data_IF_885245258571
#
_entry.id   IF_885245258571
#
_cell.length_a   1.000
_cell.length_b   1.000
_cell.length_c   1.000
_cell.angle_alpha   90.00
_cell.angle_beta   90.00
_cell.angle_gamma   90.00
#
_symmetry.space_group_name_H-M   'P 1'
#
loop_
_entity.id
_entity.type
_entity.pdbx_description
1 polymer ?
#
# COMPACT_ATOMS: atom_id res chain seq x y z
N UNK A 1 9.71 -66.79 -23.66
CA UNK A 1 10.07 -65.49 -22.58
C UNK A 1 10.05 -64.09 -22.96
N UNK A 2 8.95 -63.71 -22.38
CA UNK A 2 8.66 -62.21 -22.48
C UNK A 2 7.63 -61.53 -21.56
N UNK A 3 7.04 -62.39 -21.02
CA UNK A 3 5.81 -61.72 -20.45
C UNK A 3 6.78 -61.40 -18.98
N UNK A 4 7.81 -61.79 -18.28
CA UNK A 4 8.57 -60.75 -17.35
C UNK A 4 9.25 -59.56 -17.45
N UNK A 5 9.40 -59.23 -18.60
CA UNK A 5 9.41 -58.56 -19.36
C UNK A 5 8.69 -57.00 -19.34
N UNK A 6 7.73 -58.17 -20.00
CA UNK A 6 6.13 -56.49 -20.07
C UNK A 6 5.93 -56.35 -18.83
N UNK A 7 5.54 -57.11 -17.43
CA UNK A 7 5.50 -56.77 -16.29
C UNK A 7 6.65 -55.94 -15.71
N UNK A 8 7.42 -55.86 -15.91
CA UNK A 8 8.76 -54.65 -15.40
C UNK A 8 8.69 -53.70 -16.15
N UNK A 9 8.41 -53.61 -17.09
CA UNK A 9 8.08 -52.47 -18.00
C UNK A 9 6.71 -51.76 -17.28
N UNK A 10 5.61 -52.26 -16.91
CA UNK A 10 4.78 -51.53 -16.54
C UNK A 10 4.87 -50.99 -15.33
N UNK A 11 5.67 -52.11 -14.43
CA UNK A 11 5.77 -51.41 -13.21
C UNK A 11 7.25 -50.21 -13.61
N UNK A 12 8.22 -50.33 -13.69
CA UNK A 12 8.82 -49.12 -14.10
C UNK A 12 7.79 -47.81 -14.66
N UNK A 13 7.32 -47.91 -16.14
CA UNK A 13 6.07 -46.55 -16.28
C UNK A 13 5.28 -45.77 -15.01
N UNK A 14 4.93 -47.06 -14.33
CA UNK A 14 4.08 -46.63 -13.00
C UNK A 14 4.94 -45.70 -11.92
N UNK A 15 5.92 -46.40 -11.63
CA UNK A 15 7.18 -45.88 -10.70
C UNK A 15 7.40 -44.49 -11.42
N UNK A 16 7.99 -44.09 -12.49
CA UNK A 16 8.17 -42.98 -13.19
C UNK A 16 7.08 -42.03 -13.12
N UNK A 17 5.75 -42.73 -13.73
CA UNK A 17 4.76 -41.86 -13.36
C UNK A 17 4.16 -41.25 -12.22
N UNK A 18 4.52 -42.06 -11.08
CA UNK A 18 4.69 -41.50 -9.66
C UNK A 18 5.05 -40.70 -9.15
N UNK A 19 7.01 -40.66 -9.45
CA UNK A 19 7.68 -39.72 -8.98
C UNK A 19 7.47 -38.47 -9.71
N UNK A 20 6.97 -38.30 -11.45
CA UNK A 20 6.24 -37.23 -12.22
C UNK A 20 5.27 -36.26 -11.72
N UNK A 21 4.39 -37.19 -10.99
CA UNK A 21 3.21 -36.85 -10.21
C UNK A 21 3.67 -36.21 -8.87
N UNK A 22 4.54 -36.67 -8.45
CA UNK A 22 5.36 -36.16 -6.59
C UNK A 22 5.59 -35.44 -6.72
N UNK A 23 6.94 -35.42 -7.94
CA UNK A 23 7.75 -33.80 -7.87
C UNK A 23 7.37 -32.76 -8.61
N UNK A 24 5.81 -32.81 -8.76
CA UNK A 24 4.79 -31.32 -8.81
C UNK A 24 4.57 -31.09 -7.63
N UNK A 25 5.59 -31.15 -6.60
CA UNK A 25 5.49 -30.70 -5.42
C UNK A 25 5.04 -28.94 -5.29
N UNK A 26 4.12 -28.40 -4.93
CA UNK A 26 3.81 -26.41 -5.06
C UNK A 26 5.42 -26.05 -4.18
N UNK A 27 5.92 -25.62 -5.39
CA UNK A 27 7.12 -24.89 -4.83
C UNK A 27 6.71 -23.39 -5.14
N UNK A 28 6.13 -23.02 -3.91
CA UNK A 28 6.12 -21.35 -3.83
C UNK A 28 5.73 -20.45 -2.72
N UNK A 29 5.66 -21.71 -1.71
CA UNK A 29 5.57 -20.53 -0.17
C UNK A 29 6.98 -19.78 -0.17
N UNK A 30 7.95 -19.87 -0.36
CA UNK A 30 9.35 -19.49 -0.04
C UNK A 30 9.65 -18.46 -1.02
N UNK A 31 9.09 -18.33 -2.02
CA UNK A 31 9.22 -17.43 -2.86
C UNK A 31 8.64 -15.56 -2.44
N UNK A 32 7.98 -15.97 -1.69
CA UNK A 32 6.78 -15.14 -1.12
C UNK A 32 7.70 -14.40 0.03
N UNK A 33 8.55 -15.38 0.48
CA UNK A 33 9.81 -14.65 1.33
C UNK A 33 10.89 -13.87 0.94
N UNK A 34 11.00 -14.30 -0.73
CA UNK A 34 12.31 -13.45 -1.39
C UNK A 34 11.69 -12.13 -2.20
N UNK A 35 10.38 -12.25 -2.29
CA UNK A 35 9.84 -10.66 -2.64
C UNK A 35 10.94 -9.29 -2.29
N UNK A 36 11.74 -9.01 -3.50
CA UNK A 36 12.32 -7.63 -2.89
C UNK A 36 11.21 -6.72 -2.25
N UNK A 37 11.90 -5.63 -1.62
CA UNK A 37 10.94 -4.40 -0.56
C UNK A 37 9.98 -4.07 -2.04
N UNK A 38 8.61 -4.30 -2.18
CA UNK A 38 7.05 -4.32 -2.82
C UNK A 38 7.81 -2.65 -3.27
N UNK A 39 8.07 -2.52 -4.83
CA UNK A 39 8.53 -1.73 -5.28
C UNK A 39 6.90 -0.88 -4.71
N UNK A 40 7.20 0.58 -4.29
CA UNK A 40 5.90 1.33 -3.68
C UNK A 40 5.08 1.52 -5.20
N UNK A 41 3.93 1.16 -4.63
CA UNK A 41 2.83 1.28 -6.13
C UNK A 41 3.23 2.27 -6.60
N UNK A 42 2.06 2.36 -7.97
CA UNK A 42 2.26 3.79 -8.66
C UNK A 42 1.74 4.76 -7.69
N UNK A 43 2.59 5.54 -7.32
CA UNK A 43 2.85 6.59 -6.54
C UNK A 43 2.21 7.40 -7.52
N UNK A 44 0.71 8.24 -7.37
CA UNK A 44 0.52 9.37 -8.27
C UNK A 44 0.92 10.14 -8.66
N UNK A 45 0.55 11.08 -9.46
CA UNK A 45 2.11 11.70 -10.43
C UNK A 45 2.50 13.08 -9.37
N UNK A 46 3.43 13.43 -9.12
CA UNK A 46 3.97 14.35 -8.12
C UNK A 46 3.66 15.52 -8.63
N UNK A 47 3.26 16.23 -7.42
CA UNK A 47 2.43 17.84 -7.85
C UNK A 47 3.14 18.50 -6.62
N UNK A 48 2.83 20.19 -7.14
CA UNK A 48 2.77 21.14 -5.97
C UNK A 48 1.93 21.56 -5.25
N UNK A 49 1.91 22.27 -4.04
CA UNK A 49 0.22 22.79 -3.98
C UNK A 49 1.42 24.00 -2.81
N UNK A 50 0.23 25.18 -2.90
CA UNK A 50 0.22 26.05 -1.88
C UNK A 50 -0.73 26.09 -0.85
N UNK A 51 -0.43 26.70 0.60
CA UNK A 51 -1.17 26.34 1.56
C UNK A 51 -2.63 26.68 1.38
N UNK A 52 -3.13 27.03 0.27
CA UNK A 52 -4.78 27.41 0.53
C UNK A 52 -4.97 26.31 -0.92
N UNK A 53 -4.15 25.82 -1.73
CA UNK A 53 -4.77 24.45 -2.69
C UNK A 53 -4.98 23.58 -1.61
N UNK A 54 -3.75 23.15 -0.75
CA UNK A 54 -3.96 21.64 0.23
C UNK A 54 -5.47 21.87 0.77
N UNK A 55 -5.92 23.35 1.04
CA UNK A 55 -7.08 23.00 1.82
C UNK A 55 -8.10 22.29 1.05
N UNK A 56 -7.89 23.06 -0.56
CA UNK A 56 -9.02 22.67 -1.57
C UNK A 56 -9.13 21.17 -1.94
N UNK A 57 -7.63 20.28 -1.58
CA UNK A 57 -7.66 19.45 -2.50
C UNK A 57 -7.89 18.60 -1.39
N UNK A 58 -7.82 18.52 0.31
CA UNK A 58 -8.50 18.00 1.24
C UNK A 58 -10.18 18.03 1.32
N UNK A 59 -10.76 19.14 0.63
CA UNK A 59 -12.37 18.58 0.69
C UNK A 59 -12.82 18.37 -0.44
N UNK A 60 -11.50 18.32 -1.63
CA UNK A 60 -11.87 17.67 -2.52
C UNK A 60 -11.96 16.09 -2.64
N UNK A 61 -10.77 15.79 -1.99
CA UNK A 61 -10.41 14.22 -1.88
C UNK A 61 -11.50 13.66 -0.49
N UNK A 62 -12.16 14.51 0.30
CA UNK A 62 -13.69 14.31 1.00
C UNK A 62 -14.55 14.17 0.57
N UNK A 63 -15.32 14.96 -0.69
CA UNK A 63 -16.20 15.04 -1.33
C UNK A 63 -16.30 13.87 -2.74
N UNK A 64 -14.97 12.99 -3.22
CA UNK A 64 -14.61 12.25 -3.73
C UNK A 64 -14.32 10.87 -3.52
N UNK A 65 -14.43 11.05 -2.04
CA UNK A 65 -14.36 9.75 -1.10
C UNK A 65 -12.98 8.96 -1.25
N UNK A 66 -11.95 9.81 -1.87
CA UNK A 66 -10.47 9.17 -1.81
C UNK A 66 -10.38 8.63 -0.67
N UNK A 67 -9.53 7.03 -1.27
CA UNK A 67 -9.09 5.94 -0.23
C UNK A 67 -7.38 5.73 -0.44
N UNK A 68 -6.59 6.23 0.18
CA UNK A 68 -5.35 6.12 0.11
C UNK A 68 -4.39 7.07 1.25
N UNK A 69 -3.31 7.43 0.92
CA UNK A 69 -2.11 7.76 1.41
C UNK A 69 -1.68 9.42 0.62
N UNK A 70 -1.62 10.24 1.04
CA UNK A 70 -1.08 11.19 0.50
C UNK A 70 -0.03 11.58 1.49
N UNK A 71 1.28 11.65 0.65
CA UNK A 71 2.46 12.77 1.39
C UNK A 71 2.39 13.32 0.63
N UNK A 72 2.86 14.64 1.94
CA UNK A 72 3.33 16.13 1.25
C UNK A 72 4.58 16.21 2.04
N UNK A 73 5.82 17.21 1.21
CA UNK A 73 7.60 17.12 1.54
C UNK A 73 7.24 18.75 1.73
N UNK A 74 8.07 19.59 2.52
CA UNK A 74 8.35 20.52 2.58
C UNK A 74 9.99 20.98 3.28
N UNK A 75 10.14 21.74 2.67
CA UNK A 75 11.95 21.58 3.35
C UNK A 75 12.60 20.98 4.69
N UNK A 76 12.58 19.41 3.84
CA UNK A 76 12.89 18.44 4.71
C UNK A 76 12.11 17.83 5.38
N UNK A 77 10.85 18.23 5.89
CA UNK A 77 9.75 17.50 6.91
C UNK A 77 9.01 17.05 5.55
N UNK A 78 8.34 15.64 6.53
CA UNK A 78 7.52 14.78 5.41
C UNK A 78 5.89 14.69 6.58
N UNK A 79 4.93 15.09 5.93
CA UNK A 79 3.66 14.89 6.47
C UNK A 79 2.68 13.52 5.75
N UNK A 80 1.97 12.81 6.34
CA UNK A 80 1.33 11.20 5.93
C UNK A 80 -0.10 11.28 6.29
N UNK A 81 -1.09 11.48 5.30
CA UNK A 81 -2.45 11.67 5.42
C UNK A 81 -3.25 10.31 4.97
N UNK A 82 -3.71 10.09 6.09
CA UNK A 82 -4.87 8.93 4.99
C UNK A 82 -5.84 9.19 5.59
N UNK A 83 -6.77 7.98 4.29
CA UNK A 83 -7.93 8.55 4.02
C UNK A 83 -8.37 7.29 3.94
N UNK A 84 -10.15 7.19 4.38
CA UNK A 84 -10.41 6.16 4.14
C UNK A 84 -12.02 6.64 3.37
N UNK A 85 -12.44 6.62 2.12
CA UNK A 85 -13.72 6.62 1.69
C UNK A 85 -14.25 7.95 2.05
N UNK A 86 -13.08 8.75 1.71
CA UNK A 86 -13.23 10.54 2.34
C UNK A 86 -12.99 10.56 3.42
N UNK A 87 -12.87 9.86 4.47
CA UNK A 87 -12.45 10.31 5.99
C UNK A 87 -11.33 10.56 6.18
N UNK A 88 -10.84 11.58 6.64
CA UNK A 88 -9.51 11.73 7.21
C UNK A 88 -9.15 11.05 8.87
N UNK A 89 -8.83 9.82 8.56
CA UNK A 89 -8.83 9.00 10.03
C UNK A 89 -7.36 9.02 10.73
N UNK A 90 -5.91 9.42 9.81
CA UNK A 90 -5.29 9.11 10.52
C UNK A 90 -3.99 10.42 10.12
N UNK A 91 -3.41 10.94 10.64
CA UNK A 91 -2.20 11.48 10.27
C UNK A 91 -0.80 11.73 10.93
N UNK A 92 0.08 11.37 10.20
CA UNK A 92 1.59 11.81 11.34
C UNK A 92 2.42 12.97 10.19
N UNK A 93 3.58 13.49 11.21
CA UNK A 93 4.30 14.63 10.60
C UNK A 93 5.39 14.50 11.64
N UNK A 94 6.75 13.62 11.31
CA UNK A 94 8.03 13.70 12.00
C UNK A 94 7.28 13.21 13.06
N UNK A 95 7.23 14.04 14.58
CA UNK A 95 7.12 14.06 15.85
C UNK A 95 5.97 14.16 16.14
N UNK A 96 4.76 14.60 15.26
CA UNK A 96 3.47 14.77 15.67
C UNK A 96 2.49 13.76 14.93
N UNK A 97 1.27 13.59 15.56
CA UNK A 97 0.28 13.06 15.42
C UNK A 97 -0.79 13.25 15.59
N UNK A 98 -1.65 12.99 14.72
CA UNK A 98 -3.46 13.54 14.54
C UNK A 98 -3.54 15.17 14.09
N UNK A 99 -4.41 15.66 14.84
CA UNK A 99 -4.54 17.07 14.14
C UNK A 99 -3.88 17.96 14.91
N UNK A 100 -2.86 17.92 15.15
CA UNK A 100 -1.79 18.88 15.45
C UNK A 100 -0.63 18.66 14.19
N UNK A 101 -0.21 17.20 13.77
CA UNK A 101 0.29 16.94 12.76
C UNK A 101 -0.49 17.57 11.09
N UNK A 102 -1.74 17.96 11.26
CA UNK A 102 -2.39 18.38 10.09
C UNK A 102 -2.40 19.72 10.57
N UNK A 103 -2.35 20.52 11.59
CA UNK A 103 -2.34 22.06 11.56
C UNK A 103 -0.91 22.29 11.17
N UNK A 104 -0.19 21.69 11.56
CA UNK A 104 1.37 21.83 11.35
C UNK A 104 1.75 22.15 9.81
N UNK A 105 1.33 20.78 9.01
CA UNK A 105 1.38 20.52 7.73
C UNK A 105 0.31 21.81 6.65
N UNK A 106 -0.39 22.36 7.28
CA UNK A 106 -1.14 23.08 6.44
C UNK A 106 -0.59 24.46 6.79
N UNK A 107 0.36 24.93 7.43
CA UNK A 107 1.67 26.28 7.04
C UNK A 107 2.52 26.39 6.64
N UNK A 108 2.66 24.72 5.68
CA UNK A 108 3.71 24.75 5.25
C UNK A 108 3.82 25.23 3.72
N UNK A 109 4.99 26.23 3.58
CA UNK A 109 5.10 26.79 2.13
C UNK A 109 5.45 25.93 1.05
N UNK A 110 5.49 25.81 -0.07
CA UNK A 110 5.73 24.78 -1.61
C UNK A 110 5.55 23.42 -1.50
N UNK A 111 4.90 23.17 -0.80
CA UNK A 111 4.37 21.64 -0.84
C UNK A 111 4.26 20.68 -2.17
N UNK A 112 5.28 19.82 -2.00
CA UNK A 112 5.47 18.88 -2.80
C UNK A 112 4.33 17.51 -2.61
N UNK A 113 3.57 17.34 -2.97
CA UNK A 113 2.85 15.97 -2.71
C UNK A 113 2.82 15.14 -3.65
N UNK A 114 2.19 13.67 -3.89
CA UNK A 114 2.01 12.41 -4.04
C UNK A 114 0.83 11.88 -3.59
N UNK A 115 0.01 10.86 -4.09
CA UNK A 115 -1.11 10.36 -3.49
C UNK A 115 -0.48 9.01 -4.23
N UNK A 116 -1.00 7.79 -2.97
CA UNK A 116 -0.77 6.52 -3.60
C UNK A 116 -2.31 5.78 -2.63
N UNK A 117 -3.11 5.70 -4.18
CA UNK A 117 -4.60 4.87 -3.51
C UNK A 117 -4.02 3.35 -3.51
N UNK A 118 -3.19 2.74 -3.36
CA UNK A 118 -3.13 1.45 -2.71
C UNK A 118 -1.63 1.15 -1.61
N UNK A 119 -1.32 2.54 -0.66
CA UNK A 119 -1.19 2.45 0.55
C UNK A 119 -1.44 1.61 1.51
N UNK A 120 -0.59 0.68 1.78
CA UNK A 120 -1.25 0.23 3.12
C UNK A 120 -1.76 0.65 4.05
N UNK A 121 -3.52 1.13 4.66
CA UNK A 121 -4.02 1.65 5.57
C UNK A 121 -3.28 1.45 7.22
N UNK A 122 -3.03 2.77 7.68
CA UNK A 122 -2.56 2.27 9.85
C UNK A 122 -4.45 1.72 10.01
N UNK A 123 -4.14 1.01 11.21
CA UNK A 123 -5.33 0.51 11.89
C UNK A 123 -5.68 2.03 12.61
N UNK A 124 -4.74 2.80 13.47
CA UNK A 124 -4.62 3.77 14.87
C UNK A 124 -5.77 4.88 13.49
N UNK A 125 -6.60 5.55 14.14
CA UNK A 125 -7.30 6.23 14.03
C UNK A 125 -6.71 7.84 15.37
N UNK A 126 -6.51 8.81 14.16
CA UNK A 126 -5.49 9.81 15.16
C UNK A 126 -6.67 11.07 15.08
N UNK A 127 -8.11 11.20 14.07
CA UNK A 127 -8.50 12.68 13.73
C UNK A 127 -9.74 12.05 13.96
N UNK A 128 -10.59 12.55 15.28
CA UNK A 128 -11.53 12.64 15.85
C UNK A 128 -12.35 13.72 15.35
N UNK A 129 -11.91 14.77 15.14
CA UNK A 129 -13.07 16.05 14.15
C UNK A 129 -13.38 15.70 13.38
N UNK A 130 -14.26 15.99 12.46
CA UNK A 130 -14.43 16.23 10.88
C UNK A 130 -13.79 17.32 10.59
N UNK A 131 -13.21 17.09 9.14
CA UNK A 131 -12.84 17.72 8.41
C UNK A 131 -12.83 19.37 8.52
N UNK A 132 -14.20 19.35 8.02
CA UNK A 132 -14.39 20.39 8.08
C UNK A 132 -15.00 21.71 9.09
N UNK A 133 -14.64 20.88 10.61
CA UNK A 133 -14.57 21.21 11.92
C UNK A 133 -13.22 21.59 11.66
N UNK A 134 -11.93 20.92 11.54
CA UNK A 134 -10.52 21.41 11.79
C UNK A 134 -9.73 22.76 10.72
N UNK A 135 -10.96 22.28 9.70
CA UNK A 135 -10.01 23.30 8.43
C UNK A 135 -11.13 25.20 8.67
N UNK A 136 -12.03 25.31 9.45
CA UNK A 136 -12.24 26.25 9.89
C UNK A 136 -11.78 27.35 10.39
#
# INVERSE_FOLDING_TARGET
MSIWFAAGAVIALVLIAVVVLGTRRPRHAEDELQQPPRRPAPTGAPGSFDPSTLRKWLLSAKAQRRTGMLRLISGGRTCSLYFLFGHLFHVTSDTLTGEPALQECLTWPDIQYTFDAKAKLPTEETITRPLDQILA
#
